data_IF_016229313065
#
_entry.id   IF_016229313065
#
_cell.length_a   1.000
_cell.length_b   1.000
_cell.length_c   1.000
_cell.angle_alpha   90.00
_cell.angle_beta   90.00
_cell.angle_gamma   90.00
#
_symmetry.space_group_name_H-M   'P 1'
#
loop_
_entity.id
_entity.type
_entity.pdbx_description
1 polymer ?
#
# COMPACT_ATOMS: atom_id res chain seq x y z
N UNK A 1 15.34 1.18 -5.54
CA UNK A 1 13.87 1.48 -5.35
C UNK A 1 13.09 2.16 -4.17
N UNK A 2 12.43 3.00 -4.26
CA UNK A 2 11.78 4.34 -3.32
C UNK A 2 11.02 3.80 -2.54
N UNK A 3 11.06 3.44 -1.52
CA UNK A 3 10.00 3.22 -0.42
C UNK A 3 9.11 4.08 0.07
N UNK A 4 7.70 4.22 0.34
CA UNK A 4 7.07 5.19 0.84
C UNK A 4 7.16 5.52 2.36
N UNK A 5 7.90 6.69 2.56
CA UNK A 5 7.98 7.21 3.84
C UNK A 5 6.49 7.94 4.36
N UNK A 6 5.29 7.67 3.76
CA UNK A 6 4.04 7.58 3.64
C UNK A 6 4.21 7.11 5.12
N UNK A 7 3.91 6.20 5.50
CA UNK A 7 3.70 5.27 6.56
C UNK A 7 4.72 5.85 8.14
N UNK A 8 5.37 6.49 7.56
CA UNK A 8 6.26 7.42 9.19
C UNK A 8 4.85 8.39 10.10
N UNK A 9 3.81 8.79 9.14
CA UNK A 9 3.32 9.37 9.84
C UNK A 9 2.18 8.75 10.25
N UNK A 10 2.07 7.23 10.83
CA UNK A 10 1.09 6.18 11.23
C UNK A 10 1.57 6.32 12.63
N UNK A 11 0.80 6.12 13.69
CA UNK A 11 1.26 5.89 15.33
C UNK A 11 2.07 5.33 15.63
N UNK A 12 2.21 4.21 14.76
CA UNK A 12 3.68 3.41 14.61
C UNK A 12 4.73 3.57 14.20
N UNK A 13 4.88 4.63 13.36
CA UNK A 13 5.82 5.08 12.85
C UNK A 13 6.19 6.92 13.63
N UNK A 14 5.26 7.30 14.40
CA UNK A 14 5.65 8.58 15.21
C UNK A 14 6.04 8.13 16.06
N UNK A 15 5.96 7.25 16.73
CA UNK A 15 6.73 6.17 17.91
C UNK A 15 7.65 6.00 17.72
N UNK A 16 8.00 5.04 16.59
CA UNK A 16 9.45 4.85 16.57
C UNK A 16 10.35 6.48 16.12
N UNK A 17 9.68 7.10 15.21
CA UNK A 17 10.15 8.43 15.06
C UNK A 17 10.90 8.90 16.60
N UNK A 18 10.10 9.26 17.47
CA UNK A 18 10.20 10.11 18.68
C UNK A 18 11.08 9.02 19.51
N UNK A 19 11.11 7.61 19.52
CA UNK A 19 12.19 7.29 19.98
C UNK A 19 13.33 7.08 19.70
N UNK A 20 13.42 7.02 18.44
CA UNK A 20 14.99 7.29 17.57
C UNK A 20 15.50 9.13 18.01
N UNK A 21 14.39 10.19 18.22
CA UNK A 21 14.93 11.35 18.22
C UNK A 21 15.63 11.63 19.47
N UNK A 22 14.74 10.98 20.75
CA UNK A 22 15.06 10.98 21.73
C UNK A 22 16.13 10.60 22.00
N UNK A 23 16.81 9.27 21.57
CA UNK A 23 18.51 8.73 21.55
C UNK A 23 19.72 9.19 20.59
N UNK A 24 18.78 10.12 19.74
CA UNK A 24 19.69 10.99 19.21
C UNK A 24 20.56 12.05 19.88
N UNK A 25 19.27 12.90 20.48
CA UNK A 25 19.20 14.02 21.48
C UNK A 25 20.07 13.75 23.09
N UNK A 26 20.01 12.23 23.08
CA UNK A 26 20.83 11.81 24.37
C UNK A 26 21.78 10.99 23.74
N UNK A 27 22.76 11.30 22.44
CA UNK A 27 23.84 11.67 22.20
C UNK A 27 24.13 9.91 22.09
N UNK A 28 23.16 8.82 22.12
CA UNK A 28 23.16 7.23 22.24
C UNK A 28 23.11 6.63 21.14
N UNK A 29 22.78 7.40 20.05
CA UNK A 29 22.50 6.97 18.53
C UNK A 29 23.33 8.28 17.55
N UNK A 30 24.26 7.53 16.60
CA UNK A 30 24.18 8.79 15.66
C UNK A 30 23.51 9.10 14.87
N UNK A 31 23.09 10.47 14.13
CA UNK A 31 22.17 10.69 13.36
C UNK A 31 22.30 10.13 11.74
N UNK A 32 23.45 9.55 11.19
CA UNK A 32 23.52 8.54 10.53
C UNK A 32 22.42 7.07 10.35
N UNK A 33 22.67 6.68 11.73
CA UNK A 33 21.98 5.49 12.20
C UNK A 33 20.98 5.30 12.34
N UNK A 34 20.14 6.63 12.63
CA UNK A 34 18.91 6.94 13.00
C UNK A 34 18.34 6.90 11.65
N UNK A 35 18.89 7.61 10.61
CA UNK A 35 18.29 7.82 9.28
C UNK A 35 18.49 6.46 8.25
N UNK A 36 19.29 5.31 9.05
CA UNK A 36 19.24 4.18 8.47
C UNK A 36 18.06 3.74 9.29
N UNK A 37 17.90 3.08 10.24
CA UNK A 37 16.58 2.72 10.55
C UNK A 37 15.25 3.20 10.18
N UNK A 38 15.01 4.49 10.08
CA UNK A 38 13.66 4.80 9.27
C UNK A 38 14.02 4.33 7.90
N UNK A 39 14.25 4.72 6.98
CA UNK A 39 15.00 3.71 5.95
C UNK A 39 14.24 2.34 5.71
N UNK A 40 14.99 1.71 6.91
CA UNK A 40 14.54 0.49 6.76
C UNK A 40 13.19 0.11 6.94
N UNK A 41 12.85 0.64 8.18
CA UNK A 41 11.17 1.12 8.53
C UNK A 41 10.72 1.30 6.88
N UNK A 42 10.94 2.26 6.23
CA UNK A 42 10.07 2.34 5.00
C UNK A 42 10.19 1.24 4.26
N UNK A 43 10.86 0.46 4.01
CA UNK A 43 10.85 -0.56 3.26
C UNK A 43 10.44 -1.85 3.77
N UNK A 44 10.44 -2.09 5.06
CA UNK A 44 9.76 -3.38 5.97
C UNK A 44 8.21 -2.78 5.93
N UNK A 45 7.44 -1.79 6.23
CA UNK A 45 6.50 -1.45 6.20
C UNK A 45 5.87 -1.65 4.72
N UNK A 46 6.01 -1.07 3.90
CA UNK A 46 5.48 -1.46 2.26
C UNK A 46 5.60 -2.81 2.23
N UNK A 47 6.61 -3.30 2.36
CA UNK A 47 6.98 -4.55 2.17
C UNK A 47 5.49 -5.58 2.71
N UNK A 48 5.39 -5.13 3.77
CA UNK A 48 4.28 -5.86 5.11
C UNK A 48 3.06 -5.84 4.66
N UNK A 49 2.41 -4.38 4.47
CA UNK A 49 0.96 -4.09 3.84
C UNK A 49 0.66 -4.29 2.53
N UNK A 50 1.99 -5.11 1.85
CA UNK A 50 1.24 -5.23 -0.15
C UNK A 50 1.25 -7.23 0.62
N UNK A 51 1.54 -7.34 1.70
CA UNK A 51 1.38 -9.03 1.78
C UNK A 51 -0.10 -9.17 2.72
N UNK A 52 -0.56 -8.04 3.01
CA UNK A 52 -1.67 -8.03 4.35
C UNK A 52 -3.03 -8.67 3.34
N UNK A 53 -3.95 -9.52 4.25
CA UNK A 53 -4.92 -9.75 3.86
C UNK A 53 -6.03 -8.37 2.91
N UNK A 54 -6.25 -8.36 1.94
CA UNK A 54 -7.07 -7.26 1.12
C UNK A 54 -8.45 -7.17 1.38
N UNK A 55 -8.82 -6.90 2.76
CA UNK A 55 -10.18 -6.81 3.42
C UNK A 55 -10.37 -5.76 3.10
N UNK A 56 -11.84 -5.51 2.33
CA UNK A 56 -12.27 -4.50 1.74
C UNK A 56 -13.02 -3.71 2.67
N UNK A 57 -12.45 -2.58 2.95
CA UNK A 57 -13.09 -1.95 3.49
C UNK A 57 -14.30 -0.13 3.00
N UNK A 58 -15.41 -0.16 3.04
CA UNK A 58 -16.38 0.65 2.44
C UNK A 58 -16.33 1.88 3.01
N UNK A 59 -16.49 3.07 2.72
CA UNK A 59 -17.10 3.88 3.30
C UNK A 59 -18.02 5.23 2.70
N UNK A 60 -18.65 5.98 3.51
CA UNK A 60 -19.77 6.61 2.70
C UNK A 60 -18.82 8.14 3.17
N UNK A 61 -18.85 8.95 2.76
CA UNK A 61 -18.67 10.94 3.25
C UNK A 61 -20.37 11.45 2.79
N UNK A 62 -20.64 12.23 3.88
CA UNK A 62 -21.96 13.50 3.91
C UNK A 62 -20.91 14.60 2.68
N UNK A 63 -19.60 15.23 3.35
CA UNK A 63 -19.52 15.90 2.55
C UNK A 63 -17.93 15.47 2.22
N UNK A 64 -17.06 15.98 0.99
CA UNK A 64 -16.01 16.50 0.24
C UNK A 64 -15.75 17.76 1.02
N UNK A 65 -14.35 18.12 1.99
CA UNK A 65 -14.30 19.60 2.63
C UNK A 65 -13.30 19.95 1.16
N UNK A 66 -12.19 19.04 1.04
CA UNK A 66 -11.32 19.74 -0.10
C UNK A 66 -10.30 18.19 -0.41
N UNK A 67 -9.87 18.71 -1.72
CA UNK A 67 -8.81 17.88 -2.30
C UNK A 67 -7.53 18.06 -2.93
N UNK A 68 -7.08 17.59 -3.27
CA UNK A 68 -5.31 17.81 -3.64
C UNK A 68 -4.41 16.56 -3.99
N UNK A 69 -4.17 16.66 -5.83
CA UNK A 69 -3.14 16.33 -5.92
C UNK A 69 -2.12 16.91 -6.31
N UNK A 70 -1.20 16.11 -6.03
CA UNK A 70 0.58 16.76 -6.11
C UNK A 70 1.54 15.92 -6.27
N UNK A 71 2.52 15.99 -6.67
CA UNK A 71 3.36 14.65 -6.57
C UNK A 71 3.28 13.21 -6.53
N UNK A 72 2.31 12.65 -7.15
CA UNK A 72 0.79 11.67 -7.44
C UNK A 72 1.07 11.04 -6.17
N UNK A 73 0.38 12.21 -5.07
CA UNK A 73 0.05 12.17 -4.08
C UNK A 73 -1.57 12.80 -3.72
N UNK A 74 -2.75 11.62 -3.74
CA UNK A 74 -3.93 12.77 -3.75
C UNK A 74 -4.23 12.63 -2.23
N UNK A 75 -4.66 13.63 -1.42
CA UNK A 75 -4.83 14.42 -0.32
C UNK A 75 -6.56 14.53 -0.12
N UNK A 76 -7.43 14.05 0.70
CA UNK A 76 -8.52 14.48 0.70
C UNK A 76 -9.11 14.42 2.33
N UNK A 77 -10.02 15.69 2.40
CA UNK A 77 -10.43 15.65 4.00
C UNK A 77 -11.88 15.83 3.89
N UNK A 78 -12.70 14.70 4.57
CA UNK A 78 -13.83 14.45 4.54
C UNK A 78 -14.63 14.87 5.58
N UNK A 79 -16.02 14.82 5.89
CA UNK A 79 -16.79 15.12 7.43
C UNK A 79 -17.67 14.50 7.11
N UNK A 80 -18.09 13.83 8.17
CA UNK A 80 -18.95 12.76 8.89
C UNK A 80 -18.86 11.11 7.65
N UNK A 81 -17.92 10.58 7.80
CA UNK A 81 -17.92 9.70 7.12
C UNK A 81 -18.36 8.56 7.84
N UNK A 82 -19.18 7.13 7.72
CA UNK A 82 -19.46 5.89 8.01
C UNK A 82 -18.29 4.99 7.06
N UNK A 83 -17.46 4.49 8.23
CA UNK A 83 -16.91 3.26 7.67
C UNK A 83 -17.81 1.59 7.74
N UNK A 84 -17.62 1.24 7.00
CA UNK A 84 -18.59 -0.59 6.93
C UNK A 84 -17.30 -1.32 6.49
N UNK A 85 -16.75 -2.43 7.51
CA UNK A 85 -16.12 -3.32 7.20
C UNK A 85 -17.20 -4.71 7.42
N UNK A 86 -16.79 -5.93 7.03
CA UNK A 86 -17.29 -6.70 7.01
C UNK A 86 -16.85 -7.95 8.80
N UNK A 87 -15.41 -7.13 9.46
CA UNK A 87 -15.16 -7.89 10.42
C UNK A 87 -15.63 -6.96 11.85
N UNK A 88 -15.67 -5.58 11.48
CA UNK A 88 -15.76 -4.78 12.47
C UNK A 88 -16.86 -4.18 12.36
N UNK A 89 -17.80 -3.58 13.05
CA UNK A 89 -18.76 -2.70 13.40
C UNK A 89 -17.60 -1.01 13.83
N UNK A 90 -18.50 -0.34 12.72
CA UNK A 90 -18.42 1.44 13.51
C UNK A 90 -19.34 1.63 14.15
N UNK A 91 -19.80 1.93 15.35
CA UNK A 91 -21.13 2.74 15.82
C UNK A 91 -21.59 4.22 15.47
N UNK A 92 -20.41 4.80 15.67
CA UNK A 92 -20.73 6.09 14.95
C UNK A 92 -19.62 6.51 13.95
N UNK A 93 -19.86 8.07 13.20
CA UNK A 93 -19.89 8.04 12.38
C UNK A 93 -17.83 8.98 12.29
N UNK A 94 -17.40 8.95 11.52
CA UNK A 94 -15.94 9.54 11.96
C UNK A 94 -16.66 11.52 11.73
N UNK A 95 -16.41 11.95 12.40
CA UNK A 95 -16.80 13.39 12.05
C UNK A 95 -15.90 13.69 11.26
N UNK A 96 -14.49 13.56 11.07
CA UNK A 96 -13.45 14.03 10.09
C UNK A 96 -12.28 13.08 9.36
N UNK A 97 -12.12 12.77 8.37
CA UNK A 97 -11.96 11.54 8.21
C UNK A 97 -10.13 12.03 7.05
N UNK A 98 -9.35 12.34 7.14
CA UNK A 98 -8.22 12.84 5.94
C UNK A 98 -7.18 11.40 5.66
N UNK A 99 -7.86 11.65 3.87
CA UNK A 99 -6.98 10.24 3.07
C UNK A 99 -6.17 10.65 2.82
N UNK A 100 -4.52 10.19 2.91
CA UNK A 100 -3.71 10.70 2.18
C UNK A 100 -3.05 9.18 1.14
N UNK A 101 -2.96 9.06 0.26
CA UNK A 101 -2.64 7.92 -0.87
C UNK A 101 -1.85 7.76 -2.16
N UNK A 102 -0.51 7.66 -2.38
CA UNK A 102 0.14 7.46 -3.09
C UNK A 102 0.31 6.16 -4.28
N UNK A 103 0.72 6.38 -5.51
CA UNK A 103 0.40 5.95 -6.21
C UNK A 103 1.01 3.79 -6.22
N UNK A 104 -0.03 3.30 -5.86
CA UNK A 104 -0.17 2.10 -5.99
C UNK A 104 0.85 0.66 -7.27
N UNK A 105 0.91 1.38 -8.31
CA UNK A 105 1.73 0.87 -9.18
C UNK A 105 3.02 0.69 -9.50
N UNK A 106 3.55 1.17 -8.71
CA UNK A 106 4.94 1.13 -8.06
C UNK A 106 5.16 0.12 -6.91
N UNK A 107 4.48 -0.45 -6.07
CA UNK A 107 4.34 -1.68 -5.17
C UNK A 107 3.85 -2.64 -6.10
N UNK A 108 3.20 -2.86 -7.06
CA UNK A 108 2.21 -4.00 -7.96
C UNK A 108 4.16 -4.14 -8.49
N UNK A 109 4.90 -3.33 -9.00
CA UNK A 109 6.21 -3.85 -9.78
C UNK A 109 6.94 -4.25 -9.05
N UNK A 110 6.81 -3.91 -7.82
CA UNK A 110 7.95 -4.45 -6.64
C UNK A 110 7.63 -6.56 -6.48
N UNK A 111 6.24 -6.20 -6.57
CA UNK A 111 5.62 -7.71 -5.83
C UNK A 111 5.36 -8.46 -7.11
N UNK A 112 5.33 -8.29 -8.36
CA UNK A 112 5.54 -8.94 -9.28
C UNK A 112 7.19 -9.44 -9.55
N UNK A 113 8.09 -8.59 -9.20
CA UNK A 113 9.69 -8.86 -9.21
C UNK A 113 9.88 -9.97 -8.36
N UNK A 114 9.22 -9.84 -7.31
CA UNK A 114 9.39 -10.83 -6.24
C UNK A 114 8.72 -11.71 -5.87
N UNK A 115 7.88 -12.23 -7.24
CA UNK A 115 7.47 -13.46 -7.21
C UNK A 115 7.29 -14.02 -8.90
N UNK A 116 8.78 -13.49 -9.72
CA UNK A 116 9.20 -13.82 -10.91
C UNK A 116 10.31 -14.46 -10.90
N UNK A 117 10.62 -15.53 -11.00
CA UNK A 117 11.64 -16.23 -11.79
C UNK A 117 10.84 -16.66 -13.35
N UNK A 118 11.18 -17.08 -14.30
CA UNK A 118 10.57 -16.84 -15.94
C UNK A 118 9.92 -18.16 -15.72
N UNK A 119 8.62 -17.63 -15.88
CA UNK A 119 7.84 -18.88 -16.04
C UNK A 119 7.48 -19.43 -17.47
N UNK A 120 7.92 -19.75 -18.30
CA UNK A 120 7.78 -20.46 -19.66
C UNK A 120 6.62 -20.91 -19.76
N UNK A 121 5.84 -19.64 -20.96
CA UNK A 121 4.67 -20.15 -21.41
C UNK A 121 4.77 -20.57 -22.70
N UNK A 122 5.11 -22.00 -22.68
CA UNK A 122 5.03 -22.71 -24.20
C UNK A 122 3.88 -22.65 -24.87
N UNK A 123 4.23 -21.78 -26.26
CA UNK A 123 3.28 -22.02 -27.54
C UNK A 123 2.68 -23.19 -28.04
N UNK A 124 1.64 -23.13 -27.56
CA UNK A 124 1.02 -24.23 -28.42
C UNK A 124 0.49 -23.53 -29.74
N UNK A 125 1.00 -24.03 -30.64
CA UNK A 125 0.66 -23.83 -32.04
C UNK A 125 -0.91 -24.33 -32.72
N UNK A 126 -1.03 -23.76 -33.66
CA UNK A 126 -2.31 -23.70 -34.43
C UNK A 126 -1.86 -24.79 -35.48
N UNK A 127 -2.52 -25.92 -35.82
CA UNK A 127 -2.94 -26.37 -36.99
C UNK A 127 -4.38 -26.76 -36.87
N UNK A 128 -4.97 -25.89 -37.80
CA UNK A 128 -6.30 -26.23 -38.41
C UNK A 128 -5.85 -27.69 -39.89
N UNK A 129 -6.86 -28.37 -39.24
CA UNK A 129 -7.00 -28.87 -40.67
C UNK A 129 -8.28 -30.02 -40.32
N UNK A 130 -9.72 -29.38 -41.70
CA UNK A 130 -10.42 -30.46 -41.66
C UNK A 130 -10.35 -31.51 -43.07
N UNK A 131 -11.55 -32.35 -43.10
CA UNK A 131 -11.22 -33.05 -44.46
C UNK A 131 -11.14 -34.70 -43.80
N UNK A 132 -11.86 -35.76 -44.27
CA UNK A 132 -12.93 -35.88 -44.08
C UNK A 132 -13.52 -37.76 -44.45
N UNK A 133 -14.65 -37.94 -44.02
CA UNK A 133 -15.09 -38.96 -44.88
C UNK A 133 -15.28 -40.48 -44.33
N UNK A 134 -16.75 -41.36 -44.23
CA UNK A 134 -16.57 -42.60 -44.43
C UNK A 134 -16.46 -43.62 -42.97
N UNK A 135 -17.86 -43.68 -43.09
CA UNK A 135 -18.52 -45.64 -42.59
C UNK A 135 -17.62 -46.70 -42.15
N UNK A 136 -17.88 -47.63 -40.54
CA UNK A 136 -18.94 -48.11 -40.72
C UNK A 136 -19.34 -48.48 -39.37
#
# INVERSE_FOLDING_TARGET
>A
MSSYALYRGTTLGQALEQTLSDMDDEGLLPKSLVNKILFQFDKSMNKQISRLPKEKVQFCATQLVTYRYCDNVWTFILNNVTLRDSQRSFDEPVDKLKIVACDGRQTNLLQAMSQGGPSKKAARGAAADVDDDESD
#
